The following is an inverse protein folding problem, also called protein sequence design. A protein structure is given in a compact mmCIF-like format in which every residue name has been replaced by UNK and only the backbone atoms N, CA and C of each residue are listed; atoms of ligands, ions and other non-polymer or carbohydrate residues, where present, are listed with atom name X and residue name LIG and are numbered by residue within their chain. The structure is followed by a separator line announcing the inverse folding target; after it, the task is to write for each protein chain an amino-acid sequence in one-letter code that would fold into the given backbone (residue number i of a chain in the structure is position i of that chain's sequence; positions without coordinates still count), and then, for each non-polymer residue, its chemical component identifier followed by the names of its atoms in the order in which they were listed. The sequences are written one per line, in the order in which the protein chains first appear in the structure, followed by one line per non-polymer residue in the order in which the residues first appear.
data_IF_328422101333
#
_entry.id   IF_328422101333
#
_cell.length_a   1.000
_cell.length_b   1.000
_cell.length_c   1.000
_cell.angle_alpha   90.00
_cell.angle_beta   90.00
_cell.angle_gamma   90.00
#
_symmetry.space_group_name_H-M   'P 1'
#
loop_
_entity.id
_entity.type
_entity.pdbx_description
1 polymer ?
#
# COMPACT_ATOMS: atom_id res chain seq x y z
N UNK A 1 6.76 0.97 12.44
CA UNK A 1 7.56 0.61 11.72
C UNK A 1 7.32 0.72 10.34
N UNK A 2 8.26 1.22 9.12
CA UNK A 2 8.43 0.88 8.00
C UNK A 2 8.96 0.37 7.30
N UNK A 3 8.79 -0.23 5.89
CA UNK A 3 8.88 -1.70 5.44
C UNK A 3 8.89 -1.47 4.05
N UNK A 4 9.73 -1.49 2.83
CA UNK A 4 9.67 -1.39 1.76
C UNK A 4 9.00 -2.12 1.16
N UNK A 5 8.19 -1.97 -0.13
CA UNK A 5 7.32 -2.99 -0.58
C UNK A 5 6.88 -2.92 -2.39
N UNK A 6 6.60 -3.20 -2.75
CA UNK A 6 6.15 -3.31 -4.24
C UNK A 6 4.46 -3.53 -4.07
N UNK A 7 4.05 -2.40 -4.93
CA UNK A 7 2.50 -2.84 -4.83
C UNK A 7 2.20 -3.64 -6.10
N UNK A 8 1.64 -5.40 -6.02
CA UNK A 8 1.26 -6.07 -6.80
C UNK A 8 -0.34 -6.02 -7.45
N UNK A 9 -1.27 -5.25 -6.58
CA UNK A 9 -2.73 -4.77 -7.11
C UNK A 9 -3.17 -4.37 -6.32
N UNK A 10 -4.11 -3.30 -6.99
CA UNK A 10 -5.24 -2.51 -6.09
C UNK A 10 -6.90 -2.75 -6.82
N UNK A 11 -7.72 -2.96 -6.00
CA UNK A 11 -8.91 -2.94 -5.95
C UNK A 11 -9.79 -2.13 -5.59
N UNK A 12 -10.10 -0.86 -6.20
CA UNK A 12 -10.93 0.13 -5.74
C UNK A 12 -12.62 -0.32 -5.43
N UNK A 13 -13.23 0.06 -4.00
CA UNK A 13 -14.09 -0.35 -3.99
C UNK A 13 -14.82 0.77 -2.73
N UNK A 14 -16.18 0.73 -2.62
CA UNK A 14 -17.29 1.94 -2.29
C UNK A 14 -17.55 1.74 -1.07
N UNK A 15 -17.54 2.31 -0.22
CA UNK A 15 -18.35 1.74 1.50
C UNK A 15 -19.10 3.60 1.61
N UNK A 16 -20.46 3.51 1.33
CA UNK A 16 -21.27 4.56 1.67
C UNK A 16 -20.95 6.13 1.05
N UNK A 17 -20.74 5.39 -0.37
CA UNK A 17 -20.34 6.79 -1.35
C UNK A 17 -18.72 7.38 -0.94
N UNK A 18 -18.08 6.60 0.09
CA UNK A 18 -16.36 6.52 0.28
C UNK A 18 -15.70 5.89 -0.13
N UNK A 19 -14.54 5.95 -0.84
CA UNK A 19 -13.89 5.38 -1.50
C UNK A 19 -12.55 4.77 -0.79
N UNK A 20 -12.49 3.40 -1.03
CA UNK A 20 -11.38 2.80 0.21
C UNK A 20 -11.02 1.81 -1.52
N UNK A 21 -9.69 1.50 -1.04
CA UNK A 21 -9.03 0.48 -1.78
C UNK A 21 -8.55 -0.82 -1.00
N UNK A 22 -8.74 -1.70 -1.62
CA UNK A 22 -7.88 -3.11 -1.08
C UNK A 22 -6.62 -3.11 -1.51
N UNK A 23 -5.13 -3.16 -1.33
CA UNK A 23 -4.05 -3.09 -1.76
C UNK A 23 -3.43 -4.09 -1.47
N UNK A 24 -2.64 -4.96 -2.56
CA UNK A 24 -1.99 -6.14 -2.59
C UNK A 24 -0.89 -5.67 -2.64
N UNK A 25 0.43 -6.01 -1.68
CA UNK A 25 1.79 -5.26 -1.96
C UNK A 25 2.41 -6.53 -1.50
N UNK A 26 3.73 -7.11 -2.07
CA UNK A 26 4.93 -7.94 -1.55
C UNK A 26 6.11 -7.24 -0.71
N UNK A 27 6.39 -7.36 0.37
CA UNK A 27 7.70 -7.00 1.05
C UNK A 27 8.88 -7.62 0.66
N UNK A 28 9.86 -6.37 0.29
CA UNK A 28 11.26 -6.55 0.01
C UNK A 28 11.93 -7.21 0.75
N UNK A 29 11.61 -7.71 2.07
CA UNK A 29 12.32 -8.66 2.58
C UNK A 29 11.44 -9.75 3.07
N UNK A 30 10.69 -9.71 2.51
CA UNK A 30 9.49 -11.30 2.09
C UNK A 30 8.80 -11.11 1.16
N UNK A 31 9.32 -11.59 -0.57
CA UNK A 31 8.87 -11.08 -1.65
C UNK A 31 7.88 -12.60 -1.81
N UNK A 32 7.38 -13.84 -1.54
CA UNK A 32 6.98 -14.74 -1.46
C UNK A 32 5.87 -14.28 -1.09
N UNK A 33 5.79 -13.58 -0.25
CA UNK A 33 4.53 -13.36 0.41
C UNK A 33 3.49 -12.06 -0.11
N UNK A 34 2.75 -12.15 -0.29
CA UNK A 34 1.38 -11.39 -0.73
C UNK A 34 0.49 -10.56 0.60
N UNK A 35 0.98 -9.47 0.91
CA UNK A 35 0.24 -8.95 1.91
C UNK A 35 -1.14 -8.15 1.55
N UNK A 36 -1.93 -7.95 1.97
CA UNK A 36 -3.11 -7.38 1.94
C UNK A 36 -3.40 -5.95 2.88
N UNK A 37 -3.69 -4.97 2.64
CA UNK A 37 -4.55 -3.85 3.36
C UNK A 37 -5.48 -3.66 3.13
N UNK A 38 -6.61 -2.52 3.71
CA UNK A 38 -7.49 -2.06 3.41
C UNK A 38 -7.57 -0.82 3.98
N UNK A 39 -7.25 0.55 2.78
CA UNK A 39 -7.06 1.76 3.27
C UNK A 39 -8.44 2.61 2.51
N UNK A 40 -8.73 3.88 3.21
CA UNK A 40 -8.98 4.79 2.43
C UNK A 40 -8.31 5.57 1.24
N UNK A 41 -9.02 5.78 0.49
CA UNK A 41 -7.84 6.84 -1.21
C UNK A 41 -7.60 7.61 -0.39
N UNK A 42 -7.60 8.63 0.40
CA UNK A 42 -6.64 9.16 0.93
C UNK A 42 -5.79 9.12 1.73
N UNK A 43 -5.60 7.75 2.32
CA UNK A 43 -4.04 7.30 2.64
C UNK A 43 -3.09 6.76 1.78
N UNK A 44 -3.72 6.95 0.55
CA UNK A 44 -2.52 6.19 -0.82
C UNK A 44 -1.91 7.48 -1.31
N UNK A 45 -0.92 7.41 -2.14
CA UNK A 45 -0.19 8.48 -2.81
C UNK A 45 -1.37 8.84 -4.28
N UNK A 46 -1.73 9.88 -4.50
CA UNK A 46 -2.23 10.14 -6.11
C UNK A 46 -1.31 9.22 -6.99
N UNK A 47 -2.62 8.59 -7.56
CA UNK A 47 -2.04 7.80 -9.32
C UNK A 47 -1.28 6.82 -8.69
N UNK A 48 -0.78 5.93 -7.56
CA UNK A 48 -0.53 4.84 -7.22
C UNK A 48 -0.78 3.49 -8.39
N UNK A 49 -0.35 3.12 -8.52
CA UNK A 49 -0.37 1.63 -9.51
C UNK A 49 0.56 0.63 -9.07
N UNK A 50 0.29 -0.14 -9.95
CA UNK A 50 0.98 -2.16 -9.73
C UNK A 50 2.30 -1.66 -10.85
N UNK A 51 3.37 -2.31 -9.93
CA UNK A 51 4.61 -1.77 -9.94
C UNK A 51 5.18 -0.94 -9.20
N UNK A 52 4.69 0.25 -8.53
CA UNK A 52 4.91 1.29 -8.04
C UNK A 52 5.89 0.60 -7.04
N UNK A 53 7.40 1.38 -6.29
CA UNK A 53 7.62 1.32 -5.18
C UNK A 53 7.34 2.19 -4.20
N UNK A 54 6.87 1.65 -2.96
CA UNK A 54 6.55 1.91 -1.69
C UNK A 54 7.22 1.76 -0.27
N UNK A 55 6.79 2.62 0.58
CA UNK A 55 6.89 2.41 2.44
C UNK A 55 5.88 2.38 3.13
N UNK A 56 5.31 1.33 3.60
CA UNK A 56 4.54 0.96 4.27
C UNK A 56 4.66 0.81 5.94
N UNK A 57 4.05 2.00 6.33
CA UNK A 57 3.77 2.46 7.55
C UNK A 57 2.95 1.35 8.49
N UNK A 58 3.27 0.48 9.34
CA UNK A 58 2.99 -0.72 10.31
C UNK A 58 2.40 0.15 11.71
N UNK A 59 1.66 0.34 12.45
CA UNK A 59 1.31 0.11 13.70
C UNK A 59 0.77 -1.04 14.43
N UNK A 60 1.08 -1.61 15.35
CA UNK A 60 0.13 -2.92 16.24
C UNK A 60 -0.02 -3.72 15.35
N UNK A 61 1.11 -4.35 14.13
CA UNK A 61 0.97 -5.50 12.66
C UNK A 61 -0.88 -4.84 12.02
N UNK A 62 -0.70 -3.73 12.19
CA UNK A 62 -2.01 -3.26 11.05
C UNK A 62 -1.43 -2.08 10.35
N UNK A 63 -1.54 -2.01 8.88
CA UNK A 63 -0.56 -1.07 7.74
C UNK A 63 -1.88 0.21 7.91
N UNK A 64 -0.95 1.56 8.72
CA UNK A 64 -1.25 2.36 8.64
C UNK A 64 -1.60 3.78 7.73
N UNK A 65 -0.90 3.46 7.12
CA UNK A 65 -0.39 3.75 5.32
C UNK A 65 0.62 3.36 4.42
N UNK A 66 0.93 4.25 3.43
CA UNK A 66 1.26 3.62 2.49
C UNK A 66 1.60 5.67 1.59
N UNK A 67 3.40 4.96 1.39
CA UNK A 67 3.80 6.51 0.70
C UNK A 67 4.87 6.22 -0.39
N UNK A 68 4.83 6.50 -1.24
CA UNK A 68 6.04 6.26 -2.23
C UNK A 68 7.24 6.51 -1.77
N UNK A 69 8.26 5.58 -2.37
CA UNK A 69 9.73 5.64 -1.84
C UNK A 69 10.29 6.86 -2.71
N UNK A 70 10.78 8.00 -1.97
CA UNK A 70 11.66 8.83 -2.72
C UNK A 70 12.12 8.19 -3.57
N UNK A 71 12.19 8.49 -5.33
CA UNK A 71 13.01 8.52 -5.84
C UNK A 71 14.85 8.53 -5.29
N UNK A 72 15.19 7.41 -5.62
CA UNK A 72 16.96 7.36 -5.56
C UNK A 72 17.84 8.36 -6.16
N UNK A 73 17.84 9.71 -5.55
CA UNK A 73 18.63 11.09 -6.54
C UNK A 73 20.07 10.18 -7.16
#
# INVERSE_FOLDING_TARGET
METGATIEGLRPYLIHDERYIVVYFTRHDDPETIHQAQLSADALPDGIRVGDEVIVTWVLNIVAGIRRAAPAD
#
